data_IF_850870683079
#
_entry.id   IF_850870683079
#
_cell.length_a   1.000
_cell.length_b   1.000
_cell.length_c   1.000
_cell.angle_alpha   90.00
_cell.angle_beta   90.00
_cell.angle_gamma   90.00
#
_symmetry.space_group_name_H-M   'P 1'
#
loop_
_entity.id
_entity.type
_entity.pdbx_description
1 polymer ?
#
# COMPACT_ATOMS: atom_id res chain seq x y z
N UNK A 1 -9.26 19.24 -22.71
CA UNK A 1 -9.02 18.69 -21.33
C UNK A 1 -7.35 18.30 -21.55
N UNK A 2 -6.50 18.86 -20.69
CA UNK A 2 -4.77 17.75 -20.75
C UNK A 2 -4.69 16.40 -20.54
N UNK A 3 -4.18 15.86 -21.29
CA UNK A 3 -4.23 14.53 -21.06
C UNK A 3 -4.02 13.90 -19.54
N UNK A 4 -3.53 14.05 -18.71
CA UNK A 4 -3.39 13.70 -17.47
C UNK A 4 -4.74 13.74 -17.00
N UNK A 5 -5.14 14.91 -16.90
CA UNK A 5 -6.84 15.32 -16.61
C UNK A 5 -8.00 13.95 -16.79
N UNK A 6 -7.41 13.39 -18.61
CA UNK A 6 -8.72 12.36 -18.58
C UNK A 6 -7.67 11.26 -18.50
N UNK A 7 -6.98 10.95 -18.28
CA UNK A 7 -6.05 9.34 -17.04
C UNK A 7 -6.62 9.48 -15.37
N UNK A 8 -6.76 10.70 -15.00
CA UNK A 8 -6.90 10.84 -13.95
C UNK A 8 -8.75 10.70 -13.47
N UNK A 9 -9.18 11.05 -14.54
CA UNK A 9 -10.89 10.70 -14.45
C UNK A 9 -11.05 9.85 -14.73
N UNK A 10 -10.30 9.08 -15.53
CA UNK A 10 -10.38 7.76 -16.33
C UNK A 10 -10.91 6.47 -14.94
N UNK A 11 -9.27 6.86 -14.05
CA UNK A 11 -9.04 5.82 -12.84
C UNK A 11 -10.16 6.13 -11.67
N UNK A 12 -9.97 7.23 -11.54
CA UNK A 12 -11.72 7.69 -10.65
C UNK A 12 -12.88 7.21 -11.09
N UNK A 13 -13.22 7.31 -11.99
CA UNK A 13 -14.54 6.70 -12.23
C UNK A 13 -14.53 5.09 -12.20
N UNK A 14 -13.19 4.14 -12.75
CA UNK A 14 -13.10 2.92 -12.58
C UNK A 14 -12.77 2.39 -11.67
N UNK A 15 -12.26 3.50 -10.48
CA UNK A 15 -12.05 2.81 -9.06
C UNK A 15 -13.23 2.68 -8.33
N UNK A 16 -14.23 3.80 -8.46
CA UNK A 16 -15.47 4.22 -8.14
C UNK A 16 -16.78 2.60 -8.83
N UNK A 17 -16.39 2.30 -9.89
CA UNK A 17 -17.50 1.25 -10.36
C UNK A 17 -16.79 -0.01 -10.29
N UNK A 18 -15.49 -0.35 -10.03
CA UNK A 18 -15.08 -1.21 -8.99
C UNK A 18 -15.20 -1.82 -7.36
N UNK A 19 -15.50 -0.64 -7.11
CA UNK A 19 -15.63 -0.38 -5.42
C UNK A 19 -17.23 -0.46 -4.95
N UNK A 20 -18.05 0.08 -6.35
CA UNK A 20 -19.52 -0.32 -6.05
C UNK A 20 -19.81 -2.05 -6.76
N UNK A 21 -18.84 -2.37 -7.41
CA UNK A 21 -19.51 -4.04 -7.64
C UNK A 21 -19.91 -3.90 -9.09
N UNK A 22 -19.61 -2.08 -9.65
CA UNK A 22 -20.26 -2.44 -10.98
C UNK A 22 -20.12 -2.95 -12.11
N UNK A 23 -18.42 -3.18 -12.00
CA UNK A 23 -17.69 -3.82 -12.74
C UNK A 23 -16.67 -5.10 -12.47
N UNK A 24 -16.74 -6.30 -12.71
CA UNK A 24 -16.46 -7.54 -12.36
C UNK A 24 -14.99 -7.48 -12.89
N UNK A 25 -13.93 -7.14 -12.14
CA UNK A 25 -12.25 -7.50 -12.59
C UNK A 25 -12.51 -8.82 -12.41
N UNK A 26 -12.61 -9.76 -13.59
CA UNK A 26 -12.10 -11.31 -13.60
C UNK A 26 -12.03 -11.90 -14.86
N UNK A 27 -11.75 -12.95 -15.58
CA UNK A 27 -12.47 -13.83 -16.35
C UNK A 27 -13.34 -15.02 -15.59
N UNK A 28 -13.89 -15.43 -16.33
CA UNK A 28 -14.76 -16.66 -15.04
C UNK A 28 -14.50 -17.30 -14.68
N UNK A 29 -13.05 -17.80 -14.62
CA UNK A 29 -12.73 -18.80 -13.72
C UNK A 29 -12.22 -17.91 -12.86
N UNK A 30 -12.19 -16.27 -12.64
CA UNK A 30 -10.98 -16.01 -11.68
C UNK A 30 -11.74 -14.04 -11.24
N UNK A 31 -12.96 -14.70 -10.87
CA UNK A 31 -13.80 -13.36 -10.48
C UNK A 31 -13.49 -12.82 -9.32
N UNK A 32 -12.69 -11.78 -8.71
CA UNK A 32 -12.12 -11.16 -7.66
C UNK A 32 -13.38 -11.08 -6.80
N UNK A 33 -13.37 -12.00 -5.67
CA UNK A 33 -14.50 -12.46 -4.74
C UNK A 33 -14.60 -10.94 -4.07
N UNK A 34 -15.34 -10.49 -3.80
CA UNK A 34 -15.70 -9.61 -3.25
C UNK A 34 -16.18 -9.61 -1.65
N UNK A 35 -15.75 -8.81 -0.57
CA UNK A 35 -15.48 -9.31 0.17
C UNK A 35 -16.79 -8.55 0.92
N UNK A 36 -17.67 -9.84 1.69
CA UNK A 36 -18.84 -9.38 2.29
C UNK A 36 -18.77 -8.67 3.56
N UNK A 37 -17.24 -8.18 4.01
CA UNK A 37 -17.26 -7.67 5.15
C UNK A 37 -17.48 -6.14 5.18
N UNK A 38 -18.48 -5.68 5.83
CA UNK A 38 -19.01 -4.26 5.99
C UNK A 38 -17.72 -3.52 6.32
N UNK A 39 -17.63 -2.72 5.50
CA UNK A 39 -16.32 -1.90 5.69
C UNK A 39 -17.29 -0.70 7.17
N UNK A 40 -18.14 -0.36 7.00
CA UNK A 40 -18.58 0.13 8.76
C UNK A 40 -18.39 -0.22 9.84
N UNK A 41 -18.65 -1.98 9.91
CA UNK A 41 -17.92 -2.27 10.81
C UNK A 41 -16.40 -2.13 11.25
N UNK A 42 -15.94 -2.03 10.25
CA UNK A 42 -13.97 -1.91 10.82
C UNK A 42 -13.93 -0.34 10.59
N UNK A 43 -14.66 0.40 9.74
CA UNK A 43 -14.28 1.91 10.07
C UNK A 43 -14.50 3.07 11.14
N UNK A 44 -14.74 2.30 12.48
CA UNK A 44 -15.11 2.80 13.82
C UNK A 44 -13.38 2.87 14.20
N UNK A 45 -12.21 1.94 14.14
CA UNK A 45 -10.74 1.91 14.41
C UNK A 45 -10.36 3.53 13.69
N UNK A 46 -9.93 3.82 12.55
CA UNK A 46 -9.19 4.20 11.74
C UNK A 46 -9.77 5.71 11.64
N UNK A 47 -11.01 5.84 11.95
CA UNK A 47 -11.93 7.14 12.13
C UNK A 47 -11.58 7.13 13.82
N UNK A 48 -11.24 6.81 14.81
CA UNK A 48 -10.93 6.79 16.19
C UNK A 48 -9.86 7.25 16.10
N UNK A 49 -8.53 6.60 15.83
CA UNK A 49 -6.97 6.92 15.37
C UNK A 49 -6.73 8.29 15.06
N UNK A 50 -7.86 8.80 13.51
CA UNK A 50 -7.63 9.91 12.75
C UNK A 50 -8.02 10.89 13.84
N UNK A 51 -9.08 10.87 14.83
CA UNK A 51 -10.13 11.74 15.31
C UNK A 51 -9.05 12.42 16.90
N UNK A 52 -8.16 11.35 17.35
CA UNK A 52 -7.36 11.35 18.28
C UNK A 52 -6.09 12.36 17.85
N UNK A 53 -5.40 11.53 16.37
CA UNK A 53 -4.46 12.82 15.76
C UNK A 53 -5.19 13.72 15.92
N UNK A 54 -5.62 14.60 14.82
CA UNK A 54 -6.55 15.28 15.19
C UNK A 54 -6.40 16.51 16.36
N UNK A 55 -7.23 16.04 17.76
CA UNK A 55 -7.51 16.65 18.34
C UNK A 55 -5.95 16.75 19.48
N UNK A 56 -4.86 15.73 19.14
CA UNK A 56 -3.83 16.08 19.48
C UNK A 56 -2.84 16.80 18.96
N UNK A 57 -3.04 17.15 17.43
CA UNK A 57 -2.78 18.56 16.39
C UNK A 57 -3.23 19.64 16.95
N UNK A 58 -4.33 19.73 17.50
CA UNK A 58 -4.87 20.96 17.92
C UNK A 58 -4.43 21.27 19.01
N UNK A 59 -4.12 20.55 20.09
CA UNK A 59 -3.24 20.91 20.91
C UNK A 59 -1.95 21.05 21.24
N UNK A 60 -1.01 20.47 20.34
CA UNK A 60 0.13 21.25 20.31
C UNK A 60 0.05 22.24 18.96
N UNK A 61 -0.43 22.59 18.03
CA UNK A 61 -0.58 23.74 17.63
C UNK A 61 -0.58 25.01 18.44
N UNK A 62 -2.19 25.09 19.40
CA UNK A 62 -2.33 25.71 19.99
C UNK A 62 -1.28 26.40 21.32
N UNK A 63 -0.33 25.81 21.81
CA UNK A 63 0.84 25.29 22.47
C UNK A 63 2.42 25.74 21.51
N UNK A 64 2.61 25.69 20.65
CA UNK A 64 3.79 25.60 19.91
C UNK A 64 5.22 26.45 20.43
N UNK A 65 4.38 27.69 20.58
CA UNK A 65 5.22 28.57 21.36
C UNK A 65 5.66 28.75 22.77
N UNK A 66 5.08 27.80 23.06
CA UNK A 66 5.30 27.71 24.88
C UNK A 66 6.05 25.98 24.98
N UNK A 67 6.38 25.17 24.21
CA UNK A 67 6.80 23.83 24.45
C UNK A 67 7.99 24.03 24.94
N UNK A 68 8.51 23.03 25.17
CA UNK A 68 10.10 22.88 25.80
C UNK A 68 10.43 21.77 25.29
N UNK A 69 11.76 21.70 24.90
CA UNK A 69 12.35 21.24 24.48
C UNK A 69 12.24 19.33 24.72
N UNK A 70 11.51 18.64 25.74
CA UNK A 70 11.18 17.65 26.43
C UNK A 70 9.92 17.47 25.55
N UNK A 71 8.77 18.51 25.70
CA UNK A 71 7.47 18.65 25.05
C UNK A 71 7.84 18.05 23.43
N UNK A 72 8.42 18.92 23.25
CA UNK A 72 8.72 18.43 21.60
C UNK A 72 9.45 17.09 20.94
N UNK A 73 9.93 16.48 22.35
CA UNK A 73 10.37 15.35 21.99
C UNK A 73 8.99 14.21 22.25
N UNK A 74 8.15 14.45 23.49
CA UNK A 74 7.34 13.84 23.64
C UNK A 74 6.27 14.00 22.34
N UNK A 75 6.28 14.71 21.94
CA UNK A 75 5.05 15.04 20.42
C UNK A 75 5.48 14.33 19.00
N UNK A 76 7.07 14.40 18.83
CA UNK A 76 7.55 13.89 17.88
C UNK A 76 7.00 12.10 18.11
N UNK A 77 7.79 12.10 19.56
CA UNK A 77 7.18 10.12 19.67
C UNK A 77 5.61 9.88 19.59
N UNK A 78 4.94 10.55 20.14
CA UNK A 78 3.44 10.63 20.21
C UNK A 78 2.81 10.44 18.64
N UNK A 79 3.69 12.13 17.55
CA UNK A 79 3.15 11.56 16.20
C UNK A 79 3.89 10.04 15.37
N UNK A 80 4.95 9.71 16.23
CA UNK A 80 5.25 8.28 14.98
C UNK A 80 4.16 7.05 15.59
N UNK A 81 4.28 7.28 17.12
CA UNK A 81 3.10 6.45 17.47
C UNK A 81 1.60 6.47 17.07
N UNK A 82 1.54 7.68 16.33
CA UNK A 82 0.16 7.82 15.82
C UNK A 82 -0.12 7.27 14.04
N UNK A 83 1.28 7.50 13.77
CA UNK A 83 1.53 7.19 12.24
C UNK A 83 1.48 6.03 12.25
N UNK A 84 2.13 5.24 13.11
CA UNK A 84 2.15 3.33 13.16
C UNK A 84 0.49 3.11 13.17
N UNK A 85 0.44 3.62 14.46
CA UNK A 85 -1.41 3.14 14.83
C UNK A 85 -2.44 3.43 13.74
N UNK A 86 -2.20 4.72 12.53
CA UNK A 86 -3.13 4.71 12.09
C UNK A 86 -3.00 3.98 10.61
N UNK A 87 -1.31 3.94 10.27
CA UNK A 87 -1.40 2.37 9.40
C UNK A 87 -1.45 1.11 9.64
N UNK A 88 -1.51 0.74 10.76
CA UNK A 88 -2.15 -0.32 11.13
C UNK A 88 -3.86 -0.10 11.27
N UNK A 89 -4.28 0.30 11.70
CA UNK A 89 -5.68 0.08 11.80
C UNK A 89 -6.41 0.97 10.06
N UNK A 90 -5.72 1.57 9.43
CA UNK A 90 -5.94 1.18 8.44
C UNK A 90 -6.33 -0.17 7.26
N UNK A 91 -4.76 -0.55 7.56
CA UNK A 91 -4.74 -2.10 6.99
C UNK A 91 -6.70 -3.04 8.37
N UNK A 92 -6.85 -2.71 8.76
CA UNK A 92 -7.69 -3.49 9.69
C UNK A 92 -8.91 -3.37 8.73
N UNK A 93 -9.15 -2.04 7.69
CA UNK A 93 -10.29 -2.44 6.84
C UNK A 93 -10.08 -3.61 5.31
N UNK A 94 -9.11 -4.38 5.64
CA UNK A 94 -8.56 -5.26 4.41
C UNK A 94 -9.55 -6.51 5.21
N UNK A 95 -9.44 -7.41 4.34
CA UNK A 95 -9.92 -9.03 4.76
C UNK A 95 -8.92 -9.58 5.64
N UNK A 96 -7.81 -9.78 5.90
CA UNK A 96 -6.97 -10.46 6.30
C UNK A 96 -6.69 -9.38 7.91
N UNK A 97 -7.33 -8.10 7.59
CA UNK A 97 -7.19 -6.88 9.28
C UNK A 97 -5.91 -6.91 9.44
N UNK A 98 -5.50 -7.02 10.73
CA UNK A 98 -3.97 -6.38 11.15
C UNK A 98 -3.28 -7.76 10.90
N UNK A 99 -3.27 -8.72 10.36
CA UNK A 99 -2.82 -9.92 10.15
C UNK A 99 -2.09 -9.67 8.55
N UNK A 100 -2.89 -9.38 7.94
CA UNK A 100 -1.93 -8.38 6.39
C UNK A 100 -1.53 -7.43 6.58
N UNK A 101 -1.66 -6.40 7.61
CA UNK A 101 -0.25 -5.35 7.82
C UNK A 101 0.72 -5.59 8.51
N UNK A 102 0.68 -6.58 9.54
CA UNK A 102 1.86 -7.11 10.11
C UNK A 102 2.88 -8.15 8.82
N UNK A 103 1.47 -8.84 8.37
CA UNK A 103 2.63 -9.77 7.07
C UNK A 103 3.05 -9.08 6.20
N UNK A 104 2.40 -7.98 5.78
CA UNK A 104 3.18 -6.92 4.75
C UNK A 104 4.23 -6.21 5.14
N UNK A 105 4.57 -5.72 6.51
CA UNK A 105 5.72 -5.36 7.37
C UNK A 105 6.54 -5.83 7.46
N UNK A 106 6.50 -7.19 8.00
CA UNK A 106 7.30 -8.10 8.60
C UNK A 106 7.96 -9.11 7.47
N UNK A 107 7.28 -9.79 6.74
CA UNK A 107 7.30 -10.64 5.67
C UNK A 107 7.77 -9.99 4.24
N UNK A 108 8.99 -9.78 3.89
CA UNK A 108 9.69 -9.33 3.02
C UNK A 108 9.59 -10.20 1.58
N UNK A 109 8.66 -11.41 1.95
CA UNK A 109 8.35 -12.51 0.50
C UNK A 109 6.65 -11.44 -0.04
N UNK A 110 6.34 -10.83 0.90
CA UNK A 110 5.23 -9.87 0.20
C UNK A 110 5.36 -8.86 -0.41
N UNK A 111 6.57 -8.42 0.01
CA UNK A 111 7.37 -7.70 -0.92
C UNK A 111 8.33 -8.09 -2.14
N UNK A 112 8.34 -9.16 -2.63
CA UNK A 112 9.21 -10.03 -3.51
C UNK A 112 9.17 -9.14 -4.91
N UNK A 113 7.74 -8.47 -5.03
CA UNK A 113 8.11 -7.35 -6.00
C UNK A 113 9.11 -6.51 -6.32
N UNK A 114 8.88 -6.13 -4.91
CA UNK A 114 9.64 -5.05 -4.74
C UNK A 114 11.24 -5.33 -4.51
N UNK A 115 11.69 -5.83 -3.97
CA UNK A 115 12.89 -6.77 -3.69
C UNK A 115 13.48 -6.96 -5.20
N UNK A 116 12.92 -7.46 -6.01
CA UNK A 116 12.94 -8.04 -7.29
C UNK A 116 13.04 -6.55 -8.32
N UNK A 117 12.25 -5.32 -7.83
CA UNK A 117 12.47 -4.64 -8.64
C UNK A 117 13.83 -3.65 -8.45
N UNK A 118 14.47 -3.55 -7.47
CA UNK A 118 15.30 -3.62 -6.76
C UNK A 118 16.58 -3.58 -7.68
N UNK A 119 16.78 -4.79 -8.09
CA UNK A 119 17.71 -5.28 -8.97
C UNK A 119 17.55 -5.38 -10.25
N UNK A 120 16.91 -4.13 -10.74
CA UNK A 120 16.40 -4.19 -11.98
C UNK A 120 16.69 -2.69 -12.57
N UNK A 121 18.08 -3.10 -12.89
CA UNK A 121 18.90 -1.27 -13.70
C UNK A 121 18.27 -1.17 -15.12
N UNK A 122 17.90 -1.71 -15.75
CA UNK A 122 17.00 -1.49 -16.75
C UNK A 122 15.41 -2.32 -17.21
N UNK A 123 14.64 -1.56 -17.22
CA UNK A 123 13.16 -2.18 -17.40
C UNK A 123 13.19 -2.78 -18.67
N UNK A 124 13.91 -2.02 -19.52
CA UNK A 124 13.51 -2.60 -21.32
C UNK A 124 14.52 -4.42 -21.29
N UNK A 125 15.98 -4.24 -20.59
CA UNK A 125 16.67 -5.41 -20.59
C UNK A 125 16.13 -6.36 -19.48
N UNK A 126 15.36 -6.01 -18.47
CA UNK A 126 14.92 -7.14 -17.87
C UNK A 126 13.39 -7.65 -18.13
N UNK A 127 12.78 -6.73 -18.91
CA UNK A 127 12.01 -7.53 -19.70
C UNK A 127 11.72 -8.45 -20.68
N UNK A 128 13.26 -8.00 -21.86
CA UNK A 128 13.79 -8.74 -23.08
C UNK A 128 14.30 -10.19 -22.21
N UNK A 129 14.76 -10.35 -21.02
CA UNK A 129 15.35 -11.95 -20.47
C UNK A 129 14.71 -12.16 -18.87
N UNK A 130 13.41 -11.92 -19.15
CA UNK A 130 12.05 -12.13 -17.93
C UNK A 130 11.94 -13.20 -17.69
N UNK A 131 12.08 -14.32 -18.96
CA UNK A 131 11.70 -15.72 -18.86
C UNK A 131 12.93 -16.20 -18.26
N UNK A 132 14.08 -15.65 -18.48
CA UNK A 132 15.58 -16.43 -18.17
C UNK A 132 16.02 -15.77 -16.60
N UNK A 133 15.54 -14.76 -16.19
CA UNK A 133 15.22 -14.37 -14.95
C UNK A 133 14.47 -14.99 -13.87
N UNK A 134 13.30 -15.92 -14.26
CA UNK A 134 12.45 -16.29 -13.17
C UNK A 134 12.72 -17.54 -13.39
N UNK A 135 13.63 -18.31 -14.54
CA UNK A 135 13.94 -19.89 -14.56
C UNK A 135 14.97 -19.57 -14.02
N UNK A 136 15.71 -19.36 -13.33
CA UNK A 136 16.99 -18.53 -12.12
C UNK A 136 16.15 -18.78 -10.83
N UNK A 137 14.95 -18.30 -10.37
CA UNK A 137 14.47 -17.94 -9.64
C UNK A 137 14.63 -19.53 -8.00
N UNK A 138 14.87 -19.07 -7.46
CA UNK A 138 14.85 -20.77 -6.57
C UNK A 138 13.17 -20.54 -5.84
N UNK A 139 12.68 -21.85 -6.27
CA UNK A 139 11.26 -22.27 -5.37
C UNK A 139 11.88 -22.16 -4.12
N UNK A 140 12.62 -21.87 -3.40
CA UNK A 140 12.03 -21.38 -1.39
C UNK A 140 12.55 -19.93 -1.43
N UNK A 141 12.77 -19.03 -2.27
CA UNK A 141 13.21 -18.25 -2.16
C UNK A 141 11.88 -17.06 -2.05
N UNK A 142 12.11 -16.03 -1.36
CA UNK A 142 10.78 -14.98 -1.36
C UNK A 142 10.41 -14.67 -2.62
N UNK A 143 11.56 -14.62 -3.68
CA UNK A 143 11.59 -14.29 -5.36
C UNK A 143 10.04 -14.99 -6.12
N UNK A 144 9.69 -16.49 -5.40
CA UNK A 144 9.35 -16.87 -6.24
C UNK A 144 8.02 -16.61 -6.37
N UNK A 145 6.96 -15.92 -5.90
CA UNK A 145 5.76 -14.94 -6.12
C UNK A 145 6.17 -14.51 -7.28
N UNK A 146 7.22 -13.71 -7.63
CA UNK A 146 7.78 -13.26 -8.96
C UNK A 146 7.52 -14.04 -9.79
N UNK A 147 8.30 -15.06 -9.75
CA UNK A 147 8.20 -16.23 -10.92
C UNK A 147 6.72 -16.39 -11.20
N UNK A 148 5.59 -16.31 -10.84
CA UNK A 148 4.41 -16.88 -10.75
C UNK A 148 3.49 -15.72 -11.34
N UNK A 149 3.88 -14.72 -12.10
CA UNK A 149 2.78 -13.54 -12.57
C UNK A 149 3.91 -12.89 -13.46
N UNK A 150 2.93 -11.88 -14.11
CA UNK A 150 3.54 -11.08 -15.55
C UNK A 150 4.86 -9.97 -14.60
N UNK A 151 5.95 -9.68 -15.20
CA UNK A 151 6.58 -9.20 -14.92
C UNK A 151 6.35 -7.16 -14.23
N UNK A 152 4.95 -7.15 -14.61
CA UNK A 152 4.10 -6.13 -14.34
C UNK A 152 4.12 -5.35 -12.81
N UNK A 153 3.75 -6.24 -11.84
CA UNK A 153 4.69 -5.41 -10.44
C UNK A 153 5.81 -4.82 -10.24
N UNK A 154 6.89 -6.09 -10.64
CA UNK A 154 8.47 -5.58 -10.51
C UNK A 154 8.19 -4.32 -11.37
N UNK A 155 7.98 -3.85 -12.24
CA UNK A 155 8.33 -2.86 -13.17
C UNK A 155 7.80 -1.62 -12.64
N UNK A 156 6.25 -1.79 -11.96
CA UNK A 156 5.53 -1.00 -11.14
C UNK A 156 6.43 -0.15 -9.75
N UNK A 157 7.04 -1.01 -9.22
CA UNK A 157 8.04 -0.92 -7.82
C UNK A 157 9.19 -0.19 -8.54
N UNK A 158 9.82 -0.87 -9.90
CA UNK A 158 10.65 0.14 -10.36
C UNK A 158 10.87 1.35 -10.75
N UNK A 159 9.65 1.39 -11.37
CA UNK A 159 9.04 2.93 -12.01
C UNK A 159 8.70 3.97 -10.71
N UNK A 160 8.53 3.24 -9.51
CA UNK A 160 8.44 3.91 -8.30
C UNK A 160 9.70 4.56 -7.97
N UNK A 161 10.91 3.69 -7.92
CA UNK A 161 11.65 3.90 -7.05
C UNK A 161 12.55 4.71 -8.15
N UNK A 162 12.75 5.04 -9.34
CA UNK A 162 13.04 5.58 -10.77
C UNK A 162 12.77 6.89 -10.47
N UNK A 163 11.42 7.39 -10.19
CA UNK A 163 10.80 8.57 -10.45
C UNK A 163 10.35 9.23 -9.42
N UNK A 164 10.42 8.52 -8.14
CA UNK A 164 9.48 9.38 -6.95
C UNK A 164 10.69 8.94 -5.66
#
# INVERSE_FOLDING_TARGET
MPFPAICLALTIVTSILVALRLLPLGLEDWVWKYSNVSLWDRAWLPAAVFLLLAALLKTVTARLDKMSRRDEVVVVVMLVVFACALQFSTAYLGKGGFQDAVLATVMPHVSGYHAAAYNVSDARLFLAHYADYIAQINMRSSLMHVAQHPPGPVLYYWSHDQFF
#
